data_IF_269138020582
#
_entry.id   IF_269138020582
#
_cell.length_a   1.000
_cell.length_b   1.000
_cell.length_c   1.000
_cell.angle_alpha   90.00
_cell.angle_beta   90.00
_cell.angle_gamma   90.00
#
_symmetry.space_group_name_H-M   'P 1'
#
loop_
_entity.id
_entity.type
_entity.pdbx_description
1 polymer ?
#
# COMPACT_ATOMS: atom_id res chain seq x y z
N UNK A 1 24.44 9.59 -22.76
CA UNK A 1 22.95 9.35 -22.03
C UNK A 1 22.93 9.90 -20.71
N UNK A 2 21.99 11.22 -20.17
CA UNK A 2 21.53 11.25 -18.86
C UNK A 2 20.33 10.27 -17.57
N UNK A 3 21.71 9.73 -16.99
CA UNK A 3 20.89 8.81 -16.06
C UNK A 3 20.04 8.79 -15.85
N UNK A 4 19.48 9.87 -14.92
CA UNK A 4 18.33 10.69 -14.58
C UNK A 4 16.85 10.41 -15.17
N UNK A 5 17.49 11.12 -16.52
CA UNK A 5 16.24 11.02 -17.60
C UNK A 5 15.89 9.16 -18.03
N UNK A 6 16.87 8.22 -17.87
CA UNK A 6 16.61 7.17 -18.41
C UNK A 6 16.07 6.35 -17.26
N UNK A 7 16.20 6.49 -15.86
CA UNK A 7 15.59 5.74 -14.93
C UNK A 7 13.98 6.57 -14.58
N UNK A 8 13.58 8.05 -15.20
CA UNK A 8 12.36 8.35 -15.20
C UNK A 8 11.75 7.53 -16.29
N UNK A 9 11.92 7.52 -17.40
CA UNK A 9 11.69 6.71 -18.54
C UNK A 9 11.44 5.08 -17.92
N UNK A 10 12.57 4.41 -17.05
CA UNK A 10 11.88 2.83 -16.65
C UNK A 10 11.03 3.26 -15.71
N UNK A 11 10.93 3.67 -14.58
CA UNK A 11 9.81 4.35 -13.50
C UNK A 11 8.11 4.44 -14.55
N UNK A 12 8.62 5.39 -15.61
CA UNK A 12 7.11 5.90 -16.32
C UNK A 12 6.35 4.77 -16.86
N UNK A 13 7.38 3.50 -17.92
CA UNK A 13 7.35 2.05 -18.29
C UNK A 13 6.81 1.29 -17.60
N UNK A 14 7.76 1.12 -16.17
CA UNK A 14 7.01 -0.01 -15.50
C UNK A 14 6.35 -0.35 -14.94
N UNK A 15 5.53 0.54 -14.71
CA UNK A 15 3.86 0.58 -14.21
C UNK A 15 3.38 0.09 -13.29
N UNK A 16 4.91 -0.60 -12.01
CA UNK A 16 4.81 -1.28 -10.63
C UNK A 16 6.23 -0.74 -10.20
N UNK A 17 6.51 -0.96 -8.67
CA UNK A 17 7.42 -0.74 -8.23
C UNK A 17 8.45 -1.52 -8.74
N UNK A 18 9.70 -0.70 -9.20
CA UNK A 18 11.36 -1.42 -9.77
C UNK A 18 12.08 -1.36 -8.74
N UNK A 19 12.83 -2.45 -8.39
CA UNK A 19 13.91 -2.23 -7.63
C UNK A 19 15.29 -1.62 -8.07
N UNK A 20 15.98 -1.45 -7.28
CA UNK A 20 17.56 -0.81 -7.98
C UNK A 20 18.25 -1.99 -8.82
N UNK A 21 18.10 -3.53 -8.05
CA UNK A 21 18.77 -4.04 -9.12
C UNK A 21 18.65 -4.51 -10.55
N UNK A 22 17.15 -4.42 -10.76
CA UNK A 22 16.52 -4.51 -12.21
C UNK A 22 16.90 -3.31 -12.96
N UNK A 23 16.78 -1.91 -12.42
CA UNK A 23 17.20 -0.94 -12.54
C UNK A 23 18.72 -0.63 -13.30
N UNK A 24 19.46 -0.97 -12.45
CA UNK A 24 21.05 -1.17 -12.73
C UNK A 24 20.93 -1.98 -14.17
N UNK A 25 20.64 -3.18 -13.72
CA UNK A 25 20.49 -4.44 -15.07
C UNK A 25 20.15 -3.79 -16.18
N UNK A 26 19.12 -2.53 -15.97
CA UNK A 26 18.48 -2.56 -17.04
C UNK A 26 19.27 -0.90 -17.96
N UNK A 27 20.00 -0.15 -17.18
CA UNK A 27 20.84 0.89 -17.42
C UNK A 27 22.51 0.61 -17.54
N UNK A 28 22.49 -0.71 -17.54
CA UNK A 28 23.96 -1.40 -17.81
C UNK A 28 25.19 -0.88 -16.78
N UNK A 29 24.87 -0.73 -15.73
CA UNK A 29 25.91 0.11 -14.79
C UNK A 29 25.34 -0.67 -12.89
N UNK A 30 26.48 -0.14 -11.87
CA UNK A 30 26.11 -0.87 -10.89
C UNK A 30 25.28 -0.07 -9.85
N UNK A 31 24.40 -0.94 -9.27
CA UNK A 31 23.72 -0.25 -8.32
C UNK A 31 23.68 1.12 -7.28
N UNK A 32 25.01 1.40 -7.10
CA UNK A 32 25.36 2.66 -6.85
C UNK A 32 25.23 3.81 -7.73
N UNK A 33 25.53 3.32 -8.76
CA UNK A 33 25.38 4.32 -10.02
C UNK A 33 23.70 4.35 -10.07
N UNK A 34 23.08 3.88 -10.21
CA UNK A 34 21.45 3.45 -10.49
C UNK A 34 20.83 4.27 -9.55
N UNK A 35 21.08 4.21 -7.76
CA UNK A 35 20.49 4.99 -6.84
C UNK A 35 21.23 6.49 -6.97
N UNK A 36 22.05 6.75 -7.50
CA UNK A 36 22.92 8.39 -7.42
C UNK A 36 21.65 8.62 -8.45
N UNK A 37 21.64 8.14 -10.18
CA UNK A 37 20.71 8.73 -11.14
C UNK A 37 19.27 8.90 -10.60
N UNK A 38 19.13 7.49 -9.51
CA UNK A 38 17.06 8.09 -9.20
C UNK A 38 17.25 9.14 -8.05
N UNK A 39 18.16 9.59 -6.78
CA UNK A 39 18.38 10.50 -6.30
C UNK A 39 18.24 11.65 -6.68
N UNK A 40 18.68 11.69 -8.11
CA UNK A 40 18.88 13.48 -9.11
C UNK A 40 17.48 13.27 -9.96
N UNK A 41 16.81 11.91 -9.83
CA UNK A 41 15.56 12.54 -10.87
C UNK A 41 14.57 12.98 -9.45
N UNK A 42 14.13 12.60 -8.17
CA UNK A 42 13.97 12.87 -7.09
C UNK A 42 14.21 14.72 -7.25
N UNK A 43 15.23 14.84 -6.67
CA UNK A 43 15.74 16.55 -6.78
C UNK A 43 14.96 17.15 -7.69
N UNK A 44 15.16 16.76 -9.43
CA UNK A 44 14.94 17.13 -10.19
C UNK A 44 13.20 17.73 -10.23
N UNK A 45 12.91 16.62 -9.88
CA UNK A 45 11.02 16.34 -9.75
C UNK A 45 10.93 17.38 -8.63
N UNK A 46 11.86 17.40 -7.67
CA UNK A 46 10.87 18.40 -6.11
C UNK A 46 11.41 19.96 -6.66
N UNK A 47 12.16 20.34 -7.64
CA UNK A 47 12.98 21.42 -8.15
C UNK A 47 11.97 22.33 -8.81
N UNK A 48 11.54 21.21 -10.14
CA UNK A 48 10.79 21.88 -11.23
C UNK A 48 9.17 21.87 -10.95
N UNK A 49 8.61 21.87 -9.93
CA UNK A 49 7.60 21.76 -9.37
C UNK A 49 6.45 20.69 -10.12
N UNK A 50 6.90 19.77 -10.57
CA UNK A 50 6.24 18.66 -11.13
C UNK A 50 5.30 17.78 -10.66
N UNK A 51 4.22 18.03 -11.08
CA UNK A 51 3.13 17.02 -10.69
C UNK A 51 3.54 15.68 -10.49
N UNK A 52 4.45 15.19 -10.26
CA UNK A 52 5.02 14.04 -10.03
C UNK A 52 5.63 13.93 -9.05
N UNK A 53 6.50 12.72 -8.72
CA UNK A 53 7.58 12.24 -7.88
C UNK A 53 7.99 10.87 -8.06
N UNK A 54 8.72 10.60 -6.87
CA UNK A 54 9.38 9.06 -6.88
C UNK A 54 9.18 8.76 -5.92
N UNK A 55 8.43 7.99 -5.50
CA UNK A 55 8.14 7.40 -3.93
C UNK A 55 8.71 5.66 -4.24
N UNK A 56 8.85 5.03 -2.77
CA UNK A 56 9.41 3.45 -2.58
C UNK A 56 8.18 3.36 -1.65
N UNK A 57 7.93 2.33 -2.79
CA UNK A 57 6.72 0.79 -2.36
C UNK A 57 6.85 -0.20 -2.65
N UNK A 58 6.58 -1.06 -1.38
CA UNK A 58 6.48 -2.34 -1.83
C UNK A 58 7.79 -3.26 -2.22
N UNK A 59 9.10 -2.05 -1.47
CA UNK A 59 10.57 -3.06 -1.69
C UNK A 59 11.07 -2.26 -3.20
N UNK A 60 9.99 -1.53 -3.48
CA UNK A 60 10.84 -0.74 -4.87
C UNK A 60 10.43 0.69 -4.89
N UNK A 61 10.93 1.46 -6.58
CA UNK A 61 10.35 2.50 -6.71
C UNK A 61 9.74 2.63 -7.26
N UNK A 62 8.59 3.81 -7.69
CA UNK A 62 7.41 3.92 -8.29
C UNK A 62 7.15 5.54 -8.78
N UNK A 63 7.22 5.84 -10.19
CA UNK A 63 6.53 7.25 -10.05
C UNK A 63 4.74 7.41 -10.11
N UNK A 64 4.54 8.47 -8.65
CA UNK A 64 3.42 8.60 -8.81
C UNK A 64 3.04 9.94 -8.62
N UNK A 65 1.78 10.29 -8.77
CA UNK A 65 1.29 11.73 -8.68
C UNK A 65 1.51 12.46 -7.24
N UNK A 66 1.76 14.01 -7.14
CA UNK A 66 1.47 14.30 -5.75
C UNK A 66 0.25 14.67 -5.25
N UNK A 67 0.38 14.23 -3.64
CA UNK A 67 -1.10 14.24 -2.80
C UNK A 67 -2.37 15.56 -3.76
N UNK A 68 -1.25 16.67 -3.84
CA UNK A 68 -1.42 18.19 -4.00
C UNK A 68 -2.99 18.04 -5.60
N UNK A 69 -2.33 17.06 -5.61
CA UNK A 69 -3.22 17.04 -6.98
C UNK A 69 -4.24 15.59 -7.22
N UNK A 70 -4.83 15.09 -5.96
CA UNK A 70 -5.60 13.78 -5.82
C UNK A 70 -7.10 13.89 -6.22
N UNK A 71 -7.50 15.22 -6.18
CA UNK A 71 -8.70 15.38 -5.86
C UNK A 71 -9.57 16.18 -8.01
N UNK A 72 -8.15 16.31 -8.71
CA UNK A 72 -8.19 16.59 -9.94
C UNK A 72 -7.86 15.30 -10.45
N UNK A 73 -6.96 14.12 -10.15
CA UNK A 73 -7.14 12.63 -10.73
C UNK A 73 -8.00 12.01 -10.43
N UNK A 74 -8.65 11.92 -8.97
CA UNK A 74 -9.80 11.35 -8.48
C UNK A 74 -11.24 11.95 -9.39
N UNK A 75 -11.58 12.81 -10.02
CA UNK A 75 -12.12 12.84 -11.32
C UNK A 75 -12.18 12.61 -12.27
N UNK A 76 -11.02 12.20 -12.67
CA UNK A 76 -10.67 11.02 -14.01
C UNK A 76 -10.81 9.89 -13.85
N UNK A 77 -10.08 9.71 -12.43
CA UNK A 77 -9.88 8.18 -12.21
C UNK A 77 -11.28 7.01 -11.62
N UNK A 78 -12.01 8.26 -11.30
CA UNK A 78 -13.22 7.60 -9.97
C UNK A 78 -14.19 6.27 -10.78
N UNK A 79 -13.88 5.99 -11.68
CA UNK A 79 -15.29 5.00 -12.10
C UNK A 79 -14.52 3.99 -11.88
N UNK A 80 -13.54 2.95 -12.26
CA UNK A 80 -12.95 2.11 -12.01
C UNK A 80 -12.28 1.68 -11.38
N UNK A 81 -12.08 1.65 -10.02
CA UNK A 81 -11.52 1.09 -8.63
C UNK A 81 -12.61 0.61 -7.64
N UNK A 82 -13.02 -0.29 -7.76
CA UNK A 82 -13.33 -1.24 -6.61
C UNK A 82 -12.97 -1.20 -5.80
N UNK A 83 -13.55 -0.24 -4.52
CA UNK A 83 -13.38 -0.06 -3.56
C UNK A 83 -13.83 -1.43 -2.91
N UNK A 84 -12.18 -1.59 -1.98
CA UNK A 84 -12.80 -2.74 -0.72
C UNK A 84 -14.62 -2.51 -0.15
N UNK A 85 -14.98 -3.91 0.04
CA UNK A 85 -16.04 -3.40 1.26
C UNK A 85 -15.20 -3.02 2.11
N UNK A 86 -16.73 -2.78 3.54
CA UNK A 86 -15.64 -2.40 5.06
C UNK A 86 -15.15 -3.96 5.34
N UNK A 87 -16.27 -4.80 4.84
CA UNK A 87 -16.09 -6.45 5.66
C UNK A 87 -14.89 -7.08 5.20
N UNK A 88 -14.61 -6.61 3.67
CA UNK A 88 -12.89 -7.05 3.08
C UNK A 88 -11.66 -6.39 3.77
N UNK A 89 -11.79 -4.89 4.34
CA UNK A 89 -10.78 -3.79 4.41
C UNK A 89 -10.54 -4.49 6.33
N UNK A 90 -11.72 -4.91 6.91
CA UNK A 90 -11.66 -5.31 8.26
C UNK A 90 -10.97 -6.95 8.16
N UNK A 91 -11.41 -7.64 7.25
CA UNK A 91 -10.72 -8.73 7.39
C UNK A 91 -8.74 -8.84 6.67
N UNK A 92 -8.83 -8.11 5.85
CA UNK A 92 -7.50 -7.45 5.21
C UNK A 92 -7.01 -6.89 6.05
N UNK A 93 -7.06 -6.35 7.32
CA UNK A 93 -6.35 -5.78 8.95
C UNK A 93 -6.39 -6.82 9.58
N UNK A 94 -7.75 -7.72 9.61
CA UNK A 94 -7.09 -8.82 10.70
C UNK A 94 -5.63 -9.80 9.83
N UNK A 95 -5.63 -10.14 8.71
CA UNK A 95 -4.74 -10.48 7.97
C UNK A 95 -3.19 -10.25 8.20
N UNK A 96 -3.29 -8.87 7.93
CA UNK A 96 -2.11 -8.32 8.21
C UNK A 96 -1.31 -7.76 9.20
N UNK A 97 -2.05 -8.01 10.14
CA UNK A 97 -1.81 -7.63 11.70
C UNK A 97 -1.22 -9.13 12.36
N UNK A 98 -1.93 -10.04 12.00
CA UNK A 98 -1.93 -11.71 12.43
C UNK A 98 -1.37 -12.73 12.11
N UNK A 99 -0.75 -12.36 10.81
CA UNK A 99 -0.25 -12.98 9.96
C UNK A 99 0.94 -13.89 10.65
N UNK A 100 1.24 -15.14 9.99
CA UNK A 100 0.69 -16.33 9.16
C UNK A 100 -0.84 -16.74 9.92
N UNK A 101 -2.26 -16.84 9.49
CA UNK A 101 -3.63 -16.60 9.99
C UNK A 101 -4.52 -17.86 9.54
N UNK A 102 -5.45 -17.90 10.01
CA UNK A 102 -6.45 -19.10 9.11
C UNK A 102 -7.68 -18.77 9.41
N UNK A 103 -8.27 -19.07 8.44
CA UNK A 103 -9.58 -18.94 8.12
C UNK A 103 -11.10 -18.95 9.53
N UNK A 104 -10.09 -20.08 9.90
CA UNK A 104 -10.92 -20.08 11.87
C UNK A 104 -10.67 -19.04 12.46
N UNK A 105 -9.41 -18.91 12.66
CA UNK A 105 -8.98 -17.94 13.60
C UNK A 105 -9.22 -16.02 13.34
N UNK A 106 -9.65 -15.87 11.61
CA UNK A 106 -9.63 -14.87 11.34
C UNK A 106 -11.61 -14.63 11.94
N UNK A 107 -12.07 -15.56 11.52
CA UNK A 107 -13.57 -15.96 12.38
C UNK A 107 -14.09 -16.07 13.43
N UNK A 108 -13.20 -16.33 14.07
CA UNK A 108 -13.27 -16.47 15.48
C UNK A 108 -12.81 -14.81 16.45
N UNK A 109 -12.10 -13.65 15.52
CA UNK A 109 -12.15 -12.37 15.64
C UNK A 109 -13.31 -11.74 15.04
N UNK A 110 -13.72 -11.89 14.33
CA UNK A 110 -14.83 -11.12 13.32
C UNK A 110 -16.54 -11.56 13.66
N UNK A 111 -16.47 -12.77 14.74
CA UNK A 111 -17.58 -13.28 15.24
C UNK A 111 -18.77 -13.93 14.02
N UNK A 112 -18.01 -13.76 12.65
CA UNK A 112 -19.08 -13.73 11.08
C UNK A 112 -18.12 -14.61 10.18
N UNK A 113 -18.80 -15.27 9.25
CA UNK A 113 -17.86 -16.25 8.26
C UNK A 113 -17.27 -15.50 7.47
N UNK A 114 -16.02 -15.69 7.33
CA UNK A 114 -14.50 -15.08 6.36
C UNK A 114 -14.14 -15.59 4.97
N UNK A 115 -14.59 -17.06 4.87
CA UNK A 115 -14.19 -17.50 3.98
C UNK A 115 -14.46 -17.22 2.52
N UNK A 116 -15.68 -16.47 2.45
CA UNK A 116 -16.02 -15.80 0.96
C UNK A 116 -15.12 -14.64 0.91
N UNK A 117 -14.73 -14.05 1.80
CA UNK A 117 -14.32 -12.50 1.58
C UNK A 117 -12.43 -12.71 1.71
N UNK A 118 -12.05 -14.19 2.26
CA UNK A 118 -10.71 -14.08 1.75
C UNK A 118 -10.46 -14.78 0.36
N UNK A 119 -11.22 -15.43 -0.03
CA UNK A 119 -11.69 -15.72 -1.75
C UNK A 119 -11.21 -14.17 -2.30
N UNK A 120 -12.12 -13.56 -1.87
CA UNK A 120 -12.13 -12.30 -3.02
C UNK A 120 -11.29 -11.50 -2.60
N UNK A 121 -10.51 -11.62 -1.78
CA UNK A 121 -8.90 -10.99 -1.19
C UNK A 121 -7.84 -11.44 -1.77
N UNK A 122 -7.91 -12.94 -2.27
CA UNK A 122 -7.05 -13.78 -3.09
C UNK A 122 -7.57 -13.38 -4.38
N UNK A 123 -8.38 -13.18 -4.94
CA UNK A 123 -8.86 -12.76 -6.51
C UNK A 123 -8.34 -11.64 -6.50
N UNK A 124 -8.06 -10.39 -5.82
CA UNK A 124 -7.81 -8.91 -6.20
C UNK A 124 -6.11 -9.02 -5.36
N UNK A 125 -5.62 -10.39 -5.28
CA UNK A 125 -3.78 -10.78 -4.62
C UNK A 125 -3.60 -9.80 -3.53
N UNK A 126 -4.75 -9.43 -3.15
CA UNK A 126 -3.84 -9.03 -1.93
C UNK A 126 -3.73 -9.95 -0.67
N UNK A 127 -4.20 -11.02 -0.45
CA UNK A 127 -3.79 -12.10 0.03
C UNK A 127 -3.33 -13.05 -0.57
N UNK A 128 -2.38 -13.94 0.01
CA UNK A 128 -1.96 -15.17 -0.22
C UNK A 128 -1.98 -16.47 0.78
N UNK A 129 -1.74 -17.98 0.28
CA UNK A 129 -1.86 -18.82 1.11
C UNK A 129 -0.31 -19.50 1.09
N UNK A 130 0.50 -19.26 2.39
CA UNK A 130 1.54 -19.23 2.25
C UNK A 130 2.07 -20.72 3.30
N UNK A 131 1.33 -21.24 3.41
CA UNK A 131 1.49 -22.62 4.08
C UNK A 131 0.10 -23.25 4.64
N UNK A 132 0.58 -24.46 5.92
CA UNK A 132 -0.70 -24.93 6.52
C UNK A 132 -0.19 -24.85 7.93
N UNK A 133 -1.17 -25.04 9.02
CA UNK A 133 -0.89 -25.05 10.52
C UNK A 133 -0.46 -26.18 10.56
N UNK A 134 0.24 -27.14 11.68
CA UNK A 134 0.51 -27.99 11.77
C UNK A 134 -0.51 -28.24 13.03
N UNK A 135 -1.71 -28.74 12.89
CA UNK A 135 -3.36 -28.89 14.02
C UNK A 135 -3.91 -29.89 13.52
N UNK A 136 -4.84 -29.95 14.38
CA UNK A 136 -6.21 -31.09 13.34
C UNK A 136 -6.55 -30.51 12.41
N UNK A 137 -6.67 -30.84 11.52
CA UNK A 137 -7.20 -30.56 10.19
C UNK A 137 -6.21 -29.55 9.20
N UNK A 138 -5.46 -29.33 9.80
CA UNK A 138 -4.23 -28.71 8.73
C UNK A 138 -4.73 -27.43 7.71
N UNK A 139 -5.35 -26.38 8.32
CA UNK A 139 -5.94 -25.44 7.65
C UNK A 139 -5.21 -24.78 7.13
N UNK A 140 -5.45 -23.87 6.24
CA UNK A 140 -4.13 -22.91 5.31
C UNK A 140 -4.27 -21.75 6.15
N UNK A 141 -2.66 -20.96 6.31
CA UNK A 141 -2.10 -20.18 6.75
C UNK A 141 -2.37 -19.31 5.11
N UNK A 142 -2.56 -18.26 5.57
CA UNK A 142 -2.64 -17.14 4.98
C UNK A 142 -2.03 -15.54 5.25
N UNK A 143 -1.26 -14.52 4.37
CA UNK A 143 -0.78 -13.51 4.50
C UNK A 143 -0.71 -12.89 3.57
N UNK A 144 -0.54 -11.70 3.63
CA UNK A 144 -0.60 -10.50 3.14
C UNK A 144 0.68 -10.68 1.90
N UNK A 145 0.45 -9.85 0.30
CA UNK A 145 1.51 -10.54 -0.85
C UNK A 145 2.15 -8.68 -0.81
N UNK A 146 2.85 -8.72 -1.87
CA UNK A 146 3.34 -7.32 -2.04
C UNK A 146 2.33 -6.36 -2.81
N UNK A 147 1.64 -7.22 -3.82
CA UNK A 147 0.01 -6.64 -3.92
C UNK A 147 -0.41 -5.37 -3.06
N UNK A 148 -0.42 -6.09 -1.49
CA UNK A 148 -0.97 -5.53 -0.56
C UNK A 148 -0.12 -4.29 0.00
N UNK A 149 0.83 -4.13 0.16
CA UNK A 149 2.08 -3.43 0.28
C UNK A 149 1.54 -2.23 -0.75
N UNK A 150 1.96 -2.35 -2.49
CA UNK A 150 1.67 -1.51 -3.02
C UNK A 150 -0.25 -1.24 -3.32
N UNK A 151 -0.99 -1.44 -2.95
CA UNK A 151 -2.02 -1.25 -2.96
C UNK A 151 -2.17 0.01 -1.47
N UNK A 152 -1.83 -0.25 -0.69
CA UNK A 152 -1.55 1.17 0.62
C UNK A 152 -0.81 1.53 0.57
N UNK A 153 0.15 1.82 -0.35
CA UNK A 153 1.16 2.72 -0.86
C UNK A 153 2.32 2.21 0.32
N UNK A 154 2.20 1.61 0.86
CA UNK A 154 3.85 1.12 2.05
C UNK A 154 4.43 0.30 1.48
N UNK A 155 5.73 0.88 2.23
CA UNK A 155 7.32 -0.28 1.63
C UNK A 155 7.00 -1.58 2.26
N UNK A 156 6.37 -1.58 3.55
CA UNK A 156 6.43 -2.71 4.49
C UNK A 156 5.75 -2.92 5.15
N UNK A 157 5.35 -4.38 6.30
CA UNK A 157 4.61 -4.22 7.14
C UNK A 157 4.55 -3.54 8.53
N UNK A 158 5.99 -3.03 8.50
CA UNK A 158 6.48 -1.85 9.68
C UNK A 158 5.78 -0.31 9.42
N UNK A 159 5.30 -0.35 8.49
CA UNK A 159 4.50 0.92 8.49
C UNK A 159 3.32 0.97 8.77
N UNK A 160 3.06 -0.26 9.20
CA UNK A 160 1.52 -0.22 9.56
C UNK A 160 1.10 0.75 10.87
N UNK A 161 0.50 0.99 11.26
CA UNK A 161 -0.13 2.16 12.47
C UNK A 161 -0.17 0.93 13.55
N UNK A 162 0.50 1.11 14.77
CA UNK A 162 0.15 0.58 16.06
C UNK A 162 -0.85 0.63 16.49
N UNK A 163 -1.16 -0.48 16.95
CA UNK A 163 -3.02 -0.70 17.82
C UNK A 163 -3.59 0.05 18.81
N UNK A 164 -2.21 0.05 19.86
CA UNK A 164 -2.14 0.92 21.08
C UNK A 164 -2.80 2.19 21.01
N UNK A 165 -2.65 2.89 20.00
CA UNK A 165 -2.96 4.38 19.80
C UNK A 165 -3.65 4.69 19.38
N UNK A 166 -5.04 3.68 19.13
CA UNK A 166 -6.13 3.63 19.06
C UNK A 166 -7.23 3.47 19.85
N UNK A 167 -7.92 4.71 20.25
CA UNK A 167 -8.90 4.67 21.09
C UNK A 167 -9.85 4.46 20.63
N UNK A 168 -10.96 3.15 20.82
CA UNK A 168 -11.94 2.70 20.54
C UNK A 168 -13.05 3.05 20.99
N UNK A 169 -14.21 4.01 19.86
CA UNK A 169 -15.13 4.66 20.01
C UNK A 169 -16.43 2.89 20.39
N UNK A 170 -17.09 3.25 21.07
CA UNK A 170 -17.73 2.38 22.06
C UNK A 170 -18.77 1.53 21.02
N UNK A 171 -18.63 1.35 19.93
CA UNK A 171 -19.35 0.72 18.99
C UNK A 171 -18.55 0.00 18.27
N UNK A 172 -17.73 -0.29 18.20
CA UNK A 172 -16.78 -1.04 17.22
C UNK A 172 -16.47 -2.59 17.93
N UNK A 173 -16.52 -3.62 17.33
CA UNK A 173 -15.83 -4.91 16.91
C UNK A 173 -14.37 -4.74 17.26
N UNK A 174 -13.95 -5.40 17.29
CA UNK A 174 -11.69 -5.87 17.38
C UNK A 174 -11.90 -5.43 15.55
N UNK A 175 -12.67 -6.05 14.98
CA UNK A 175 -12.16 -5.62 13.36
C UNK A 175 -12.23 -4.21 12.66
N UNK A 176 -13.73 -3.78 13.14
CA UNK A 176 -13.74 -2.06 12.73
C UNK A 176 -13.09 -1.42 13.34
N UNK A 177 -12.13 -1.73 14.70
CA UNK A 177 -10.89 -0.84 15.19
C UNK A 177 -9.93 -0.88 14.07
N UNK A 178 -9.61 -2.23 13.62
CA UNK A 178 -8.34 -2.43 12.84
C UNK A 178 -8.63 -2.10 11.33
N UNK A 179 -10.02 -1.82 10.79
CA UNK A 179 -10.05 -1.52 9.47
C UNK A 179 -10.18 -0.06 9.44
N UNK A 180 -10.52 0.69 10.60
CA UNK A 180 -10.45 2.25 10.72
C UNK A 180 -8.90 2.47 11.54
N UNK A 181 -8.55 2.04 11.35
CA UNK A 181 -6.69 2.14 11.58
C UNK A 181 -6.53 1.70 10.41
N UNK A 182 -6.17 1.08 9.54
CA UNK A 182 -6.02 1.18 7.93
C UNK A 182 -6.34 2.28 7.34
N UNK A 183 -7.58 2.21 7.19
CA UNK A 183 -8.59 3.87 6.63
C UNK A 183 -8.33 5.09 7.62
N UNK A 184 -7.78 5.68 8.47
CA UNK A 184 -7.64 6.69 8.91
C UNK A 184 -6.31 7.16 8.70
N UNK A 185 -5.54 6.19 8.62
CA UNK A 185 -3.56 6.71 8.24
C UNK A 185 -3.60 7.28 6.36
N UNK A 186 -4.73 6.40 5.69
CA UNK A 186 -4.81 6.68 4.35
C UNK A 186 -5.82 7.71 4.12
N UNK A 187 -6.62 8.24 5.11
CA UNK A 187 -7.31 9.41 5.41
C UNK A 187 -6.21 10.42 5.84
N UNK A 188 -5.64 10.04 6.93
CA UNK A 188 -4.65 11.60 7.63
C UNK A 188 -3.67 12.40 6.99
N UNK A 189 -3.09 11.47 5.90
CA UNK A 189 -2.04 12.25 4.91
C UNK A 189 -3.65 13.12 3.99
N UNK A 190 -4.69 13.14 3.95
CA UNK A 190 -5.81 13.94 2.88
C UNK A 190 -5.88 15.18 3.84
N UNK A 191 -5.49 15.35 4.95
CA UNK A 191 -6.23 16.18 5.96
C UNK A 191 -5.30 17.56 6.93
N UNK A 192 -4.45 17.42 6.21
CA UNK A 192 -3.38 18.09 6.82
C UNK A 192 -2.86 19.52 6.49
N UNK A 193 -3.11 20.17 5.47
CA UNK A 193 -2.69 21.11 5.06
C UNK A 193 -4.65 21.89 4.05
N UNK A 194 -5.30 21.72 5.09
CA UNK A 194 -6.36 22.78 5.01
C UNK A 194 -6.86 23.79 5.76
N UNK A 195 -5.60 24.85 5.92
CA UNK A 195 -5.46 25.66 6.30
C UNK A 195 -5.39 27.23 5.40
N UNK A 196 -6.20 27.58 4.86
CA UNK A 196 -6.34 28.92 4.15
C UNK A 196 -6.73 30.07 5.18
N UNK A 197 -5.17 31.20 5.41
CA UNK A 197 -5.59 32.14 6.14
C UNK A 197 -6.55 33.23 5.21
N UNK A 198 -7.87 33.18 5.30
CA UNK A 198 -8.67 34.61 5.22
C UNK A 198 -7.55 35.71 4.73
N UNK A 199 -7.14 36.15 3.66
CA UNK A 199 -6.81 37.95 3.86
C UNK A 199 -7.70 38.92 2.74
N UNK A 200 -7.93 39.69 3.49
CA UNK A 200 -8.72 41.14 3.29
C UNK A 200 -8.75 41.00 1.67
#
# INVERSE_FOLDING_TARGET
MNLSSAVECLLFVAGEPLNLQDMARALLCDEYTAEEALRELQLRLGESGSGLQVVSIAGGWQLATRMEYSETIGRLVTRNGGKLSHAALETLAIIAYRQPITIPEIEAVRGVSASGVVKSLQEKRLVAEVGRKQTIGRPILYATTQEFLHYFAISSLEELPVLENFEPEESDTAGGLLANAVLAEASAETSQDAIYPDTP
#
